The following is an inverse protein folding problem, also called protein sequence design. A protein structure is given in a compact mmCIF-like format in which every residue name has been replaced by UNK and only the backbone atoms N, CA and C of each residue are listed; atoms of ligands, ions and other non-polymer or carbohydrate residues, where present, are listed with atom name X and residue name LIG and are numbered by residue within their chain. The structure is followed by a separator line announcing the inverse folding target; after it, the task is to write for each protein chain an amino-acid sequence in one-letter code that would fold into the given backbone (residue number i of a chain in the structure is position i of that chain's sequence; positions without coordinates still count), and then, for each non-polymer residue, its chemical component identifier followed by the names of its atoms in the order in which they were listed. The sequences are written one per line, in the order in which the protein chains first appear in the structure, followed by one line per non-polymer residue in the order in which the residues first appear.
data_IF_089693195150
#
_entry.id   IF_089693195150
#
_cell.length_a   1.000
_cell.length_b   1.000
_cell.length_c   1.000
_cell.angle_alpha   90.00
_cell.angle_beta   90.00
_cell.angle_gamma   90.00
#
_symmetry.space_group_name_H-M   'P 1'
#
loop_
_entity.id
_entity.type
_entity.pdbx_description
1 polymer ?
#
# COMPACT_ATOMS: atom_id res chain seq x y z
N UNK A 1 -18.82 1.37 13.86
CA UNK A 1 -18.71 2.46 13.35
C UNK A 1 -17.86 1.13 11.89
N UNK A 2 -18.04 1.52 10.96
CA UNK A 2 -16.81 0.94 9.83
C UNK A 2 -15.99 1.60 9.58
N UNK A 3 -14.72 1.59 10.37
CA UNK A 3 -14.01 2.48 10.20
C UNK A 3 -13.93 2.22 8.14
N UNK A 4 -12.98 3.18 7.75
CA UNK A 4 -12.65 3.35 6.49
C UNK A 4 -11.28 2.58 6.60
N UNK A 5 -11.20 2.44 5.20
CA UNK A 5 -9.54 1.80 4.95
C UNK A 5 -9.27 2.29 3.51
N UNK A 6 -7.92 2.91 3.47
CA UNK A 6 -7.23 3.58 2.87
C UNK A 6 -6.25 2.61 1.92
N UNK A 7 -6.04 2.48 0.79
CA UNK A 7 -4.61 1.55 0.00
C UNK A 7 -3.70 2.15 -0.50
N UNK A 8 -2.33 2.52 -0.25
CA UNK A 8 -1.62 2.67 0.00
C UNK A 8 -0.70 1.68 -1.16
N UNK A 9 -0.46 2.27 -2.22
CA UNK A 9 0.13 1.54 -3.39
C UNK A 9 1.52 2.68 -3.78
N UNK A 10 2.83 2.44 -3.67
CA UNK A 10 3.56 2.75 -4.05
C UNK A 10 4.72 1.95 -5.24
N UNK A 11 5.37 2.70 -6.02
CA UNK A 11 5.89 2.60 -7.12
C UNK A 11 7.79 2.20 -6.43
N UNK A 12 8.33 1.31 -6.69
CA UNK A 12 9.56 0.80 -5.76
C UNK A 12 10.56 0.32 -6.63
N UNK A 13 12.02 1.50 -6.74
CA UNK A 13 12.87 1.22 -7.64
C UNK A 13 13.96 -0.05 -6.96
N UNK A 14 14.11 -0.82 -7.37
CA UNK A 14 15.35 -1.89 -6.94
C UNK A 14 16.19 -1.55 -7.74
N UNK A 15 17.68 -1.97 -7.02
CA UNK A 15 18.91 -2.11 -7.69
C UNK A 15 19.50 -4.01 -7.14
N UNK A 16 19.51 -4.16 -8.15
CA UNK A 16 20.19 -5.89 -8.13
C UNK A 16 21.55 -5.66 -8.92
N UNK A 17 22.48 -6.18 -8.06
CA UNK A 17 24.11 -6.50 -8.90
C UNK A 17 23.59 -7.33 -10.20
N UNK A 18 24.00 -6.86 -11.11
CA UNK A 18 24.17 -7.56 -12.49
C UNK A 18 25.94 -7.71 -13.23
N UNK A 19 26.18 -7.78 -12.26
CA UNK A 19 27.67 -8.58 -12.54
C UNK A 19 28.89 -7.03 -12.80
N UNK A 20 29.85 -7.20 -13.17
CA UNK A 20 31.27 -6.34 -13.04
C UNK A 20 31.49 -5.64 -14.41
N UNK A 21 31.69 -4.32 -14.33
CA UNK A 21 31.92 -3.54 -15.67
C UNK A 21 33.45 -3.99 -15.74
N UNK A 22 33.59 -4.34 -17.32
CA UNK A 22 34.72 -4.77 -18.23
C UNK A 22 35.48 -3.41 -18.48
N UNK A 23 35.68 -2.33 -17.88
CA UNK A 23 36.48 -0.67 -17.86
C UNK A 23 37.23 -1.01 -16.76
N UNK A 24 36.69 -1.12 -15.61
CA UNK A 24 37.25 -0.98 -14.26
C UNK A 24 36.88 -1.63 -12.97
N UNK A 25 36.34 -2.42 -13.57
CA UNK A 25 35.84 -3.52 -12.24
C UNK A 25 34.87 -3.23 -11.17
N UNK A 26 34.57 -2.46 -11.54
CA UNK A 26 32.94 -1.21 -10.40
C UNK A 26 32.19 -2.40 -10.94
N UNK A 27 31.30 -2.74 -9.73
CA UNK A 27 29.91 -2.85 -9.88
C UNK A 27 29.06 -2.66 -10.57
N UNK A 28 28.11 -3.23 -11.37
CA UNK A 28 27.11 -2.59 -12.16
C UNK A 28 25.76 -3.15 -11.60
N UNK A 29 25.04 -2.43 -11.88
CA UNK A 29 23.68 -2.48 -10.95
C UNK A 29 22.26 -2.24 -12.25
N UNK A 30 21.85 -3.25 -12.01
CA UNK A 30 20.23 -3.57 -13.13
C UNK A 30 19.30 -2.78 -12.27
N UNK A 31 18.53 -2.00 -12.97
CA UNK A 31 17.64 -1.17 -11.68
C UNK A 31 15.98 -1.85 -12.68
N UNK A 32 15.54 -2.49 -11.61
CA UNK A 32 13.65 -2.82 -12.06
C UNK A 32 12.92 -2.18 -10.85
N UNK A 33 11.55 -1.84 -11.37
CA UNK A 33 10.92 -1.16 -10.70
C UNK A 33 9.70 -2.45 -10.27
N UNK A 34 9.27 -2.47 -9.04
CA UNK A 34 7.86 -3.69 -8.30
C UNK A 34 7.13 -2.58 -8.01
N UNK A 35 5.68 -2.61 -7.70
CA UNK A 35 4.91 -2.12 -6.71
C UNK A 35 4.46 -2.72 -5.72
N UNK A 36 4.13 -1.71 -4.50
CA UNK A 36 3.87 -2.73 -3.82
C UNK A 36 2.65 -2.40 -3.13
N UNK A 37 2.13 -2.67 -2.20
CA UNK A 37 0.26 -2.41 -2.11
C UNK A 37 0.52 -2.22 -0.47
N UNK A 38 -0.19 -1.52 0.42
CA UNK A 38 -0.47 -1.63 1.62
C UNK A 38 -1.87 -1.22 2.25
N UNK A 39 -2.38 -2.08 3.28
CA UNK A 39 -3.79 -1.13 3.24
C UNK A 39 -4.01 -0.70 4.87
N UNK A 40 -4.39 0.23 4.76
CA UNK A 40 -4.42 0.97 6.50
C UNK A 40 -5.65 1.69 7.01
N UNK A 41 -6.37 1.21 7.45
CA UNK A 41 -7.70 1.89 8.58
C UNK A 41 -7.31 3.23 8.56
N UNK A 42 -8.32 4.16 8.30
CA UNK A 42 -8.93 5.67 8.16
C UNK A 42 -8.27 6.16 9.46
N UNK A 43 -7.94 5.49 10.19
CA UNK A 43 -6.97 6.59 11.45
C UNK A 43 -5.78 6.18 11.40
N UNK A 44 -5.43 5.62 10.53
CA UNK A 44 -4.02 5.71 10.81
C UNK A 44 -3.50 7.02 9.72
N UNK A 45 -2.18 7.61 10.61
CA UNK A 45 -1.70 9.25 10.58
C UNK A 45 -0.86 8.64 9.02
N UNK A 46 -0.90 9.61 8.45
CA UNK A 46 -0.12 9.76 7.40
C UNK A 46 1.47 9.43 7.45
N UNK A 47 1.71 9.84 8.86
CA UNK A 47 3.43 9.83 9.12
C UNK A 47 3.73 8.52 9.28
N UNK A 48 2.93 7.45 9.90
CA UNK A 48 2.72 6.23 10.32
C UNK A 48 2.95 5.63 8.92
N UNK A 49 2.17 5.92 8.05
CA UNK A 49 1.72 5.37 6.50
C UNK A 49 3.13 6.06 5.78
N UNK A 50 3.86 6.72 5.78
CA UNK A 50 4.97 7.11 4.92
C UNK A 50 6.42 6.43 5.53
N UNK A 51 6.50 6.39 6.71
CA UNK A 51 7.27 5.82 7.60
C UNK A 51 7.40 4.39 6.99
N UNK A 52 5.88 3.29 6.91
CA UNK A 52 6.37 2.09 6.49
C UNK A 52 6.42 2.12 4.90
N UNK A 53 6.34 3.11 4.23
CA UNK A 53 6.63 2.83 2.80
C UNK A 53 7.93 3.35 2.39
N UNK A 54 8.70 4.41 3.33
CA UNK A 54 10.33 4.59 3.08
C UNK A 54 10.80 3.52 3.47
N UNK A 55 10.86 2.25 4.21
CA UNK A 55 11.58 1.21 4.51
C UNK A 55 11.04 0.08 3.36
N UNK A 56 10.51 0.44 2.55
CA UNK A 56 10.46 -0.38 1.00
C UNK A 56 11.88 -0.27 0.13
N UNK A 57 11.95 0.99 0.10
CA UNK A 57 13.30 1.12 -0.61
C UNK A 57 13.37 2.38 -1.64
N UNK A 58 13.53 2.56 -2.89
CA UNK A 58 13.70 3.78 -3.22
C UNK A 58 12.05 4.07 -4.05
N UNK A 59 11.54 5.23 -3.23
CA UNK A 59 10.33 5.19 -3.69
C UNK A 59 10.03 6.44 -5.29
N UNK A 60 9.81 5.98 -6.37
CA UNK A 60 9.51 6.53 -7.43
C UNK A 60 7.80 7.45 -7.36
N UNK A 61 6.98 6.80 -6.96
CA UNK A 61 5.75 7.71 -6.60
C UNK A 61 5.03 6.83 -5.52
N UNK A 62 3.82 7.19 -5.03
CA UNK A 62 3.25 7.06 -3.68
C UNK A 62 1.53 7.61 -4.88
N UNK A 63 0.40 6.20 -4.48
CA UNK A 63 -1.01 6.41 -4.62
C UNK A 63 -1.76 6.00 -3.64
N UNK A 64 -2.73 6.76 -3.54
CA UNK A 64 -3.69 6.91 -2.13
C UNK A 64 -4.86 6.61 -2.80
N UNK A 65 -5.75 5.38 -2.27
CA UNK A 65 -7.07 5.40 -2.98
C UNK A 65 -7.56 4.84 -1.63
N UNK A 66 -9.02 5.46 -1.61
CA UNK A 66 -10.07 4.68 -0.84
C UNK A 66 -10.49 4.05 -0.92
N UNK A 67 -10.39 2.80 -0.03
CA UNK A 67 -11.42 1.62 -0.12
C UNK A 67 -12.71 1.50 0.42
N UNK A 68 -13.36 2.33 -0.91
CA UNK A 68 -14.46 2.30 -1.20
C UNK A 68 -15.58 1.19 -1.28
N UNK A 69 -15.38 -0.27 -1.56
CA UNK A 69 -15.90 -1.77 -1.60
C UNK A 69 -15.41 -1.79 -0.37
N UNK A 70 -15.13 -2.61 0.94
CA UNK A 70 -15.12 -2.71 1.80
C UNK A 70 -16.42 -1.87 2.75
N UNK A 71 -16.04 -0.13 2.52
CA UNK A 71 -16.77 0.58 3.01
C UNK A 71 -18.37 0.28 3.06
N UNK A 72 -18.63 -0.55 1.50
CA UNK A 72 -19.92 -0.64 1.00
C UNK A 72 -20.71 -2.37 1.72
N UNK A 73 -19.70 -3.41 1.66
CA UNK A 73 -19.80 -4.38 2.36
C UNK A 73 -20.19 -4.38 3.78
N UNK A 74 -19.31 -3.63 4.58
CA UNK A 74 -19.39 -3.08 6.04
C UNK A 74 -21.12 -2.28 6.64
N UNK A 75 -21.15 -1.60 5.55
CA UNK A 75 -22.11 -1.04 5.59
C UNK A 75 -23.56 -2.25 5.67
N UNK A 76 -23.26 -3.03 4.24
CA UNK A 76 -24.45 -3.69 3.98
C UNK A 76 -24.53 -4.92 5.51
N UNK A 77 -23.72 -5.53 6.01
CA UNK A 77 -23.31 -6.21 7.05
C UNK A 77 -24.86 -5.45 8.60
N UNK A 78 -24.25 -4.40 8.65
CA UNK A 78 -24.83 -3.82 9.71
C UNK A 78 -26.09 -3.45 9.59
N UNK A 79 -25.97 -3.06 8.45
CA UNK A 79 -27.78 -3.24 7.56
C UNK A 79 -28.79 -4.45 7.76
N UNK A 80 -28.04 -5.32 7.73
CA UNK A 80 -28.96 -6.95 7.82
C UNK A 80 -28.80 -7.21 9.54
N UNK A 81 -28.51 -6.36 10.19
CA UNK A 81 -28.27 -7.02 11.63
C UNK A 81 -29.32 -6.83 12.32
N UNK A 82 -30.35 -5.69 11.65
CA UNK A 82 -31.82 -5.13 12.96
C UNK A 82 -32.53 -6.27 12.97
N UNK A 83 -32.91 -7.10 14.13
CA UNK A 83 -33.81 -7.65 14.26
C UNK A 83 -34.76 -7.35 14.33
N UNK A 84 -35.86 -7.43 13.15
CA UNK A 84 -36.99 -6.73 12.78
C UNK A 84 -37.69 -7.27 14.23
N UNK A 85 -37.73 -6.19 15.25
CA UNK A 85 -38.99 -6.06 16.08
C UNK A 85 -40.77 -6.41 15.32
N UNK A 86 -40.70 -7.10 14.90
CA UNK A 86 -42.21 -7.18 14.96
C UNK A 86 -42.77 -7.41 16.17
N UNK A 87 -43.89 -6.60 16.81
CA UNK A 87 -44.48 -6.46 18.13
C UNK A 87 -45.93 -6.40 17.27
#
# INVERSE_FOLDING_TARGET
MSEGSFIVTAKVLHRVEDGTSHLDGSTVYRSHTTYETWNYPAETTIGEVMNTVSRAGDIISIAVTEDRVSHRLANQKLAGNYPSSEG
#
